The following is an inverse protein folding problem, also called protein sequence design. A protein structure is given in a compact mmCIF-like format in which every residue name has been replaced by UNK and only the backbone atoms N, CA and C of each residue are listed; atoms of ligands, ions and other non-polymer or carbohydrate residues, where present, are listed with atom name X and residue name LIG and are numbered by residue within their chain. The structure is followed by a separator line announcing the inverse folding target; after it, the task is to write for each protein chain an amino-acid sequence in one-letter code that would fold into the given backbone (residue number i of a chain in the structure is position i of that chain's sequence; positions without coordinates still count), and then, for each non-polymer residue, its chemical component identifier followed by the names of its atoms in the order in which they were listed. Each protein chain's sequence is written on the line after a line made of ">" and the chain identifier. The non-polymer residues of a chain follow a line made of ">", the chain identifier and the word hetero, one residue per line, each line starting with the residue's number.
data_IF_558748779135
#
_entry.id   IF_558748779135
#
_cell.length_a   1.000
_cell.length_b   1.000
_cell.length_c   1.000
_cell.angle_alpha   90.00
_cell.angle_beta   90.00
_cell.angle_gamma   90.00
#
_symmetry.space_group_name_H-M   'P 1'
#
loop_
_entity.id
_entity.type
_entity.pdbx_description
1 polymer ?
2 water ?
#
# COMPACT_ATOMS: atom_id res chain seq x y z
N UNK A 2 -1.21 -6.13 21.23
CA UNK A 2 -2.64 -6.00 20.99
C UNK A 2 -3.09 -6.41 19.59
N UNK A 3 -2.48 -5.88 18.52
CA UNK A 3 -2.92 -6.25 17.17
C UNK A 3 -2.38 -7.60 16.73
N UNK A 4 -3.09 -8.21 15.79
CA UNK A 4 -2.66 -9.48 15.19
C UNK A 4 -1.60 -9.19 14.14
N UNK A 5 -0.38 -9.66 14.38
CA UNK A 5 0.75 -9.39 13.48
C UNK A 5 0.72 -10.41 12.35
N UNK A 6 0.28 -9.99 11.17
CA UNK A 6 0.20 -10.85 10.01
C UNK A 6 1.19 -10.40 8.93
N UNK A 7 1.27 -11.20 7.87
CA UNK A 7 2.23 -10.99 6.81
C UNK A 7 1.69 -10.15 5.68
N UNK A 8 2.49 -10.05 4.62
CA UNK A 8 2.07 -9.23 3.49
C UNK A 8 0.96 -9.90 2.68
N UNK A 9 0.86 -11.23 2.76
CA UNK A 9 -0.18 -11.98 2.08
C UNK A 9 -0.78 -13.00 3.05
N UNK A 10 -2.10 -13.11 3.04
CA UNK A 10 -2.80 -14.03 3.93
C UNK A 10 -3.95 -14.70 3.22
N UNK A 11 -4.32 -15.88 3.70
CA UNK A 11 -5.50 -16.55 3.18
C UNK A 11 -6.76 -15.96 3.77
N UNK A 12 -7.78 -15.78 2.93
CA UNK A 12 -9.10 -15.36 3.38
C UNK A 12 -10.13 -16.35 2.85
N UNK A 13 -11.23 -16.49 3.58
CA UNK A 13 -12.37 -17.27 3.16
C UNK A 13 -13.58 -16.36 3.02
N UNK A 14 -14.43 -16.67 2.04
CA UNK A 14 -15.64 -15.90 1.77
C UNK A 14 -16.82 -16.86 1.85
N UNK A 15 -17.48 -16.94 3.01
CA UNK A 15 -18.57 -17.93 3.15
C UNK A 15 -19.76 -17.67 2.24
N UNK A 16 -19.97 -16.42 1.82
CA UNK A 16 -21.05 -16.13 0.88
C UNK A 16 -20.68 -16.53 -0.55
N UNK A 17 -19.40 -16.80 -0.81
CA UNK A 17 -18.97 -17.21 -2.14
C UNK A 17 -18.40 -18.62 -2.18
N UNK A 18 -18.21 -19.25 -1.02
CA UNK A 18 -17.64 -20.59 -0.92
C UNK A 18 -16.28 -20.66 -1.61
N UNK A 19 -15.41 -19.71 -1.27
CA UNK A 19 -14.11 -19.59 -1.90
C UNK A 19 -13.05 -19.21 -0.88
N UNK A 20 -11.89 -19.84 -1.00
CA UNK A 20 -10.70 -19.47 -0.25
C UNK A 20 -9.71 -18.86 -1.22
N UNK A 21 -9.30 -17.62 -0.95
CA UNK A 21 -8.42 -16.89 -1.85
C UNK A 21 -7.22 -16.36 -1.09
N UNK A 22 -6.21 -15.94 -1.85
CA UNK A 22 -5.06 -15.25 -1.30
C UNK A 22 -5.30 -13.75 -1.39
N UNK A 23 -4.93 -13.04 -0.32
CA UNK A 23 -5.17 -11.61 -0.21
C UNK A 23 -3.87 -10.90 0.11
N UNK A 24 -3.70 -9.72 -0.49
CA UNK A 24 -2.56 -8.86 -0.22
C UNK A 24 -2.95 -7.84 0.83
N UNK A 25 -2.19 -7.77 1.92
CA UNK A 25 -2.49 -6.86 3.01
C UNK A 25 -1.88 -5.50 2.68
N UNK A 26 -2.74 -4.54 2.35
CA UNK A 26 -2.32 -3.28 1.72
C UNK A 26 -2.69 -2.11 2.63
N UNK A 27 -1.72 -1.65 3.42
CA UNK A 27 -1.94 -0.47 4.24
C UNK A 27 -2.05 0.82 3.43
N UNK A 28 -1.70 0.80 2.15
CA UNK A 28 -1.78 1.99 1.33
C UNK A 28 -3.18 2.23 0.80
N UNK A 29 -3.89 1.15 0.49
CA UNK A 29 -5.29 1.23 0.11
C UNK A 29 -6.17 1.44 1.33
N UNK A 30 -7.34 2.00 1.10
CA UNK A 30 -8.33 2.21 2.15
C UNK A 30 -9.46 1.19 2.08
N UNK A 31 -10.16 1.13 0.95
CA UNK A 31 -11.20 0.13 0.77
C UNK A 31 -10.57 -1.18 0.33
N UNK A 32 -11.29 -2.27 0.56
CA UNK A 32 -10.84 -3.56 0.07
C UNK A 32 -11.45 -3.82 -1.30
N UNK A 33 -10.93 -4.85 -1.98
CA UNK A 33 -11.35 -5.11 -3.35
C UNK A 33 -11.37 -6.60 -3.63
N UNK A 34 -12.32 -7.00 -4.48
CA UNK A 34 -12.48 -8.39 -4.90
C UNK A 34 -12.49 -8.46 -6.42
N UNK A 35 -11.74 -9.43 -6.95
CA UNK A 35 -11.65 -9.67 -8.38
C UNK A 35 -13.00 -10.17 -8.89
N UNK A 36 -13.64 -9.39 -9.76
CA UNK A 36 -14.96 -9.71 -10.25
C UNK A 36 -15.09 -9.33 -11.71
N UNK A 37 -15.94 -10.07 -12.42
CA UNK A 37 -16.27 -9.80 -13.81
C UNK A 37 -17.77 -9.99 -13.98
N UNK A 38 -18.27 -9.69 -15.19
CA UNK A 38 -19.70 -9.79 -15.49
C UNK A 38 -20.53 -9.02 -14.47
N UNK A 39 -20.03 -7.86 -14.07
CA UNK A 39 -20.68 -7.05 -13.05
C UNK A 39 -21.91 -6.39 -13.65
N UNK A 40 -23.07 -6.63 -13.01
CA UNK A 40 -24.33 -6.07 -13.49
C UNK A 40 -25.11 -5.53 -12.30
N UNK A 41 -25.42 -4.24 -12.34
CA UNK A 41 -26.27 -3.63 -11.32
C UNK A 41 -27.73 -3.83 -11.69
N UNK A 42 -28.53 -4.22 -10.70
CA UNK A 42 -29.96 -4.40 -10.92
C UNK A 42 -30.71 -3.96 -9.68
N UNK A 43 -32.03 -3.98 -9.76
CA UNK A 43 -32.86 -3.53 -8.65
C UNK A 43 -33.79 -4.66 -8.22
N UNK A 44 -34.01 -4.75 -6.91
CA UNK A 44 -34.88 -5.76 -6.33
C UNK A 44 -35.59 -5.15 -5.14
N UNK A 45 -36.93 -5.20 -5.16
CA UNK A 45 -37.76 -4.67 -4.08
C UNK A 45 -37.38 -3.23 -3.74
N UNK A 46 -37.14 -2.43 -4.77
CA UNK A 46 -36.78 -1.04 -4.58
C UNK A 46 -35.39 -0.76 -4.07
N UNK A 47 -34.52 -1.78 -4.02
CA UNK A 47 -33.16 -1.62 -3.52
C UNK A 47 -32.17 -1.93 -4.62
N UNK A 48 -30.97 -1.36 -4.49
CA UNK A 48 -29.91 -1.54 -5.46
C UNK A 48 -29.09 -2.76 -5.10
N UNK A 49 -29.05 -3.73 -6.02
CA UNK A 49 -28.24 -4.93 -5.90
C UNK A 49 -27.25 -4.98 -7.05
N UNK A 50 -26.30 -5.90 -6.94
CA UNK A 50 -25.34 -6.18 -8.00
C UNK A 50 -25.11 -7.68 -8.05
N UNK A 51 -24.97 -8.21 -9.26
CA UNK A 51 -24.58 -9.60 -9.44
C UNK A 51 -23.25 -9.65 -10.20
N UNK A 52 -22.49 -10.71 -9.94
CA UNK A 52 -21.16 -10.80 -10.50
C UNK A 52 -20.64 -12.23 -10.40
N UNK A 53 -19.61 -12.50 -11.19
CA UNK A 53 -18.81 -13.72 -11.09
C UNK A 53 -17.42 -13.37 -10.59
N UNK A 54 -16.70 -14.38 -10.12
CA UNK A 54 -15.32 -14.19 -9.71
C UNK A 54 -14.39 -14.20 -10.92
N UNK A 55 -13.37 -13.35 -10.87
CA UNK A 55 -12.37 -13.27 -11.92
C UNK A 55 -11.03 -13.77 -11.38
N UNK A 56 -10.94 -15.08 -11.17
CA UNK A 56 -9.73 -15.73 -10.73
C UNK A 56 -9.31 -16.79 -11.74
N UNK A 57 -8.10 -17.30 -11.55
CA UNK A 57 -7.57 -18.31 -12.48
C UNK A 57 -8.33 -19.63 -12.37
N UNK A 58 -8.83 -19.98 -11.20
CA UNK A 58 -9.58 -21.20 -10.99
C UNK A 58 -11.07 -20.95 -10.78
N UNK A 59 -11.58 -19.84 -11.31
CA UNK A 59 -12.96 -19.46 -11.10
C UNK A 59 -13.90 -20.38 -11.88
N UNK A 60 -15.18 -20.27 -11.55
CA UNK A 60 -16.21 -20.98 -12.30
C UNK A 60 -17.30 -20.00 -12.72
N UNK A 61 -18.41 -20.50 -13.22
CA UNK A 61 -19.49 -19.65 -13.69
C UNK A 61 -20.49 -19.27 -12.62
N UNK A 62 -20.15 -19.46 -11.36
CA UNK A 62 -21.09 -19.17 -10.29
C UNK A 62 -21.36 -17.67 -10.21
N UNK A 63 -22.63 -17.30 -10.06
CA UNK A 63 -23.07 -15.92 -9.98
C UNK A 63 -23.49 -15.65 -8.54
N UNK A 64 -23.05 -14.52 -8.01
CA UNK A 64 -23.39 -14.10 -6.67
C UNK A 64 -24.11 -12.76 -6.73
N UNK A 65 -25.07 -12.58 -5.84
CA UNK A 65 -25.90 -11.37 -5.78
C UNK A 65 -25.79 -10.76 -4.40
N UNK A 66 -25.55 -9.44 -4.35
CA UNK A 66 -25.39 -8.74 -3.09
C UNK A 66 -25.98 -7.35 -3.20
N UNK A 67 -26.69 -6.94 -2.15
CA UNK A 67 -27.19 -5.58 -2.08
C UNK A 67 -26.02 -4.60 -1.97
N UNK A 68 -26.16 -3.45 -2.63
CA UNK A 68 -25.13 -2.43 -2.53
C UNK A 68 -25.09 -1.84 -1.13
N UNK A 69 -23.89 -1.60 -0.62
CA UNK A 69 -23.72 -0.97 0.68
C UNK A 69 -24.02 0.52 0.59
N UNK A 70 -24.33 1.11 1.75
CA UNK A 70 -24.67 2.52 1.84
C UNK A 70 -23.53 3.42 1.38
N UNK A 92 -14.90 6.00 -5.98
CA UNK A 92 -14.81 5.54 -7.36
C UNK A 92 -16.18 5.19 -7.92
N UNK A 93 -16.20 4.53 -9.08
CA UNK A 93 -17.42 4.06 -9.70
C UNK A 93 -17.62 2.56 -9.52
N UNK A 94 -16.76 1.89 -8.78
CA UNK A 94 -16.91 0.46 -8.56
C UNK A 94 -18.04 0.20 -7.57
N UNK A 95 -18.86 -0.83 -7.81
CA UNK A 95 -19.86 -1.21 -6.81
C UNK A 95 -19.20 -1.66 -5.51
N UNK A 96 -19.81 -1.29 -4.39
CA UNK A 96 -19.34 -1.66 -3.06
C UNK A 96 -20.41 -2.53 -2.39
N UNK A 97 -19.98 -3.67 -1.84
CA UNK A 97 -20.87 -4.58 -1.13
C UNK A 97 -20.32 -4.84 0.26
N UNK A 98 -21.20 -5.31 1.14
CA UNK A 98 -20.81 -5.78 2.47
C UNK A 98 -20.54 -7.27 2.38
N UNK A 99 -19.28 -7.65 2.55
CA UNK A 99 -18.85 -9.03 2.34
C UNK A 99 -18.36 -9.63 3.64
N UNK A 100 -18.71 -10.89 3.87
CA UNK A 100 -18.20 -11.63 5.01
C UNK A 100 -16.84 -12.22 4.69
N UNK A 101 -15.86 -11.96 5.54
CA UNK A 101 -14.47 -12.35 5.31
C UNK A 101 -13.97 -13.06 6.55
N UNK A 102 -13.40 -14.25 6.34
CA UNK A 102 -12.79 -15.03 7.40
C UNK A 102 -11.29 -14.89 7.30
N UNK A 103 -10.67 -14.36 8.34
CA UNK A 103 -9.23 -14.17 8.42
C UNK A 103 -8.73 -14.84 9.69
N UNK A 104 -7.82 -15.80 9.53
CA UNK A 104 -7.37 -16.57 10.67
C UNK A 104 -8.55 -17.29 11.29
N UNK A 105 -8.82 -17.00 12.56
CA UNK A 105 -9.96 -17.60 13.22
C UNK A 105 -11.06 -16.61 13.51
N UNK A 106 -11.11 -15.52 12.74
CA UNK A 106 -12.11 -14.48 12.95
C UNK A 106 -12.92 -14.29 11.67
N UNK A 107 -14.15 -13.81 11.83
CA UNK A 107 -15.02 -13.49 10.71
C UNK A 107 -15.61 -12.10 10.93
N UNK A 108 -15.49 -11.25 9.91
CA UNK A 108 -16.00 -9.88 10.00
C UNK A 108 -16.60 -9.49 8.66
N UNK A 109 -17.56 -8.58 8.71
CA UNK A 109 -18.18 -8.04 7.50
C UNK A 109 -17.55 -6.70 7.18
N UNK A 110 -16.94 -6.58 6.01
CA UNK A 110 -16.25 -5.37 5.59
C UNK A 110 -16.75 -4.94 4.22
N UNK A 111 -16.56 -3.66 3.92
CA UNK A 111 -16.90 -3.12 2.62
C UNK A 111 -15.85 -3.53 1.60
N UNK A 112 -16.30 -4.03 0.45
CA UNK A 112 -15.42 -4.51 -0.60
C UNK A 112 -15.95 -4.00 -1.93
N UNK A 113 -15.08 -3.40 -2.74
CA UNK A 113 -15.50 -2.99 -4.07
C UNK A 113 -15.13 -4.06 -5.09
N UNK A 114 -15.94 -4.15 -6.14
CA UNK A 114 -15.81 -5.20 -7.15
C UNK A 114 -15.10 -4.65 -8.37
N UNK A 115 -14.00 -5.30 -8.76
CA UNK A 115 -13.31 -4.89 -9.98
C UNK A 115 -12.50 -6.08 -10.48
N UNK A 116 -12.11 -6.02 -11.74
CA UNK A 116 -11.36 -7.11 -12.34
C UNK A 116 -9.89 -7.01 -11.93
N UNK A 117 -9.40 -8.00 -11.20
CA UNK A 117 -8.01 -8.07 -10.77
C UNK A 117 -7.24 -9.19 -11.44
N UNK A 118 -7.64 -9.56 -12.67
CA UNK A 118 -6.98 -10.67 -13.35
C UNK A 118 -5.52 -10.38 -13.63
N UNK A 119 -5.15 -9.12 -13.81
CA UNK A 119 -3.76 -8.79 -14.11
C UNK A 119 -2.90 -8.67 -12.86
N UNK A 120 -3.46 -8.81 -11.67
CA UNK A 120 -2.71 -8.72 -10.43
C UNK A 120 -2.44 -10.11 -9.86
N UNK A 121 -1.50 -10.17 -8.91
CA UNK A 121 -1.10 -11.45 -8.32
C UNK A 121 -2.09 -11.98 -7.29
N UNK A 122 -2.89 -11.11 -6.68
CA UNK A 122 -3.78 -11.51 -5.60
C UNK A 122 -5.21 -11.07 -5.91
N UNK A 123 -6.17 -11.99 -5.99
CA UNK A 123 -7.54 -11.59 -6.35
C UNK A 123 -8.26 -10.83 -5.27
N UNK A 124 -7.76 -10.80 -4.04
CA UNK A 124 -8.35 -10.04 -2.96
C UNK A 124 -7.32 -9.07 -2.42
N UNK A 125 -7.78 -7.87 -2.08
CA UNK A 125 -6.92 -6.84 -1.52
C UNK A 125 -7.57 -6.34 -0.24
N UNK A 126 -6.90 -6.52 0.89
CA UNK A 126 -7.41 -6.06 2.17
C UNK A 126 -6.86 -4.65 2.42
N UNK A 127 -7.73 -3.66 2.33
CA UNK A 127 -7.36 -2.29 2.57
C UNK A 127 -7.34 -1.94 4.05
N UNK A 128 -7.04 -0.67 4.32
CA UNK A 128 -6.81 -0.22 5.70
C UNK A 128 -8.05 -0.41 6.57
N UNK A 129 -9.23 -0.12 6.04
CA UNK A 129 -10.43 -0.21 6.86
C UNK A 129 -10.71 -1.65 7.27
N UNK A 130 -10.50 -2.61 6.37
CA UNK A 130 -10.64 -4.00 6.73
C UNK A 130 -9.59 -4.45 7.73
N UNK A 131 -8.35 -3.97 7.58
CA UNK A 131 -7.30 -4.30 8.54
C UNK A 131 -7.65 -3.77 9.93
N UNK A 132 -8.19 -2.55 10.00
CA UNK A 132 -8.62 -2.02 11.29
C UNK A 132 -9.75 -2.84 11.87
N UNK A 133 -10.76 -3.18 11.06
CA UNK A 133 -11.87 -3.99 11.55
C UNK A 133 -11.40 -5.34 12.07
N UNK A 134 -10.36 -5.92 11.47
CA UNK A 134 -9.79 -7.17 11.95
C UNK A 134 -8.69 -6.97 12.97
N UNK A 135 -8.30 -5.72 13.26
CA UNK A 135 -7.24 -5.41 14.21
C UNK A 135 -5.94 -6.13 13.82
N UNK A 136 -5.51 -5.87 12.59
CA UNK A 136 -4.34 -6.52 12.01
C UNK A 136 -3.25 -5.47 11.81
N UNK A 137 -2.00 -5.87 12.06
CA UNK A 137 -0.82 -5.10 11.72
C UNK A 137 0.01 -5.91 10.73
N UNK A 138 0.42 -5.28 9.65
CA UNK A 138 1.06 -5.98 8.53
C UNK A 138 2.57 -5.90 8.68
N UNK A 139 3.21 -7.06 8.82
CA UNK A 139 4.66 -7.18 8.79
C UNK A 139 5.08 -7.51 7.37
N UNK A 140 5.61 -6.56 6.60
CA UNK A 140 5.94 -6.84 5.19
C UNK A 140 7.02 -7.89 5.00
N UNK A 141 7.73 -8.26 6.06
CA UNK A 141 8.74 -9.31 5.99
C UNK A 141 8.13 -10.71 6.04
N UNK A 142 6.93 -10.85 6.60
CA UNK A 142 6.30 -12.14 6.79
C UNK A 142 5.26 -12.41 5.70
N UNK A 143 4.75 -13.63 5.70
CA UNK A 143 3.72 -14.03 4.76
C UNK A 143 2.98 -15.25 5.28
N UNK A 144 1.66 -15.23 5.14
CA UNK A 144 0.79 -16.36 5.52
C UNK A 144 1.03 -16.78 6.97
N UNK A 145 0.92 -15.81 7.87
CA UNK A 145 1.13 -16.10 9.29
C UNK A 145 -0.16 -16.62 9.93
N UNK A 146 -1.32 -16.16 9.46
CA UNK A 146 -2.60 -16.56 10.01
C UNK A 146 -3.04 -17.95 9.57
N UNK A 147 -2.31 -18.59 8.66
CA UNK A 147 -2.66 -19.91 8.13
C UNK A 147 -4.05 -19.91 7.51
N UNK A 148 -4.64 -21.09 7.37
CA UNK A 148 -5.92 -21.19 6.68
C UNK A 148 -7.04 -20.62 7.55
N UNK A 149 -8.04 -19.97 6.94
CA UNK A 149 -9.13 -19.39 7.73
C UNK A 149 -10.10 -20.44 8.21
N UNK A 150 -10.49 -20.34 9.49
CA UNK A 150 -11.49 -21.22 10.07
C UNK A 150 -12.79 -20.50 10.39
N UNK A 151 -12.88 -19.21 10.12
CA UNK A 151 -14.06 -18.40 10.43
C UNK A 151 -14.39 -18.44 11.92
N UNK B 1 14.79 -9.56 16.59
CA UNK B 1 13.91 -10.42 15.81
C UNK B 1 12.51 -9.83 15.70
N UNK B 2 12.19 -8.92 16.61
CA UNK B 2 10.88 -8.28 16.61
C UNK B 2 10.91 -7.01 15.75
N UNK B 3 9.89 -6.77 14.94
CA UNK B 3 9.84 -5.56 14.13
C UNK B 3 9.37 -4.36 14.94
N UNK B 4 9.59 -3.18 14.37
CA UNK B 4 9.11 -1.95 14.98
C UNK B 4 7.66 -1.72 14.57
N UNK B 5 6.76 -1.71 15.55
CA UNK B 5 5.34 -1.54 15.29
C UNK B 5 5.04 -0.06 15.15
N UNK B 6 4.92 0.41 13.91
CA UNK B 6 4.62 1.81 13.62
C UNK B 6 3.21 1.95 13.05
N UNK B 7 2.79 3.19 12.90
CA UNK B 7 1.45 3.51 12.42
C UNK B 7 1.38 3.63 10.92
N UNK B 8 0.24 4.13 10.46
CA UNK B 8 0.02 4.30 9.02
C UNK B 8 0.68 5.55 8.46
N UNK B 9 1.00 6.52 9.33
CA UNK B 9 1.71 7.73 8.93
C UNK B 9 2.80 7.99 9.95
N UNK B 10 3.99 8.34 9.47
CA UNK B 10 5.13 8.57 10.35
C UNK B 10 5.96 9.73 9.83
N UNK B 11 6.66 10.39 10.76
CA UNK B 11 7.61 11.43 10.38
C UNK B 11 8.90 10.80 9.87
N UNK B 12 9.41 11.33 8.75
CA UNK B 12 10.73 10.97 8.26
C UNK B 12 11.52 12.26 8.07
N UNK B 13 12.84 12.13 8.10
CA UNK B 13 13.72 13.26 7.83
C UNK B 13 14.76 12.87 6.80
N UNK B 14 15.09 13.80 5.93
CA UNK B 14 16.07 13.63 4.85
C UNK B 14 17.20 14.61 5.10
N UNK B 15 18.37 14.15 5.55
CA UNK B 15 19.44 15.07 5.93
C UNK B 15 20.19 15.67 4.74
N UNK B 16 20.32 14.91 3.65
CA UNK B 16 20.96 15.46 2.46
C UNK B 16 20.14 16.61 1.88
N UNK B 17 18.84 16.63 2.13
CA UNK B 17 17.95 17.70 1.69
C UNK B 17 17.55 18.62 2.83
N UNK B 18 17.81 18.24 4.08
CA UNK B 18 17.42 19.00 5.27
C UNK B 18 15.91 19.26 5.28
N UNK B 19 15.15 18.17 5.19
CA UNK B 19 13.70 18.31 5.14
C UNK B 19 13.04 17.25 6.00
N UNK B 20 12.07 17.65 6.82
CA UNK B 20 11.27 16.70 7.58
C UNK B 20 9.86 16.66 7.00
N UNK B 21 9.40 15.46 6.66
CA UNK B 21 8.15 15.28 5.95
C UNK B 21 7.33 14.19 6.61
N UNK B 22 6.04 14.14 6.25
CA UNK B 22 5.15 13.07 6.67
C UNK B 22 5.11 12.00 5.59
N UNK B 23 5.11 10.74 6.03
CA UNK B 23 5.23 9.60 5.14
C UNK B 23 4.10 8.62 5.40
N UNK B 24 3.52 8.10 4.33
CA UNK B 24 2.52 7.05 4.40
C UNK B 24 3.22 5.70 4.31
N UNK B 25 2.95 4.84 5.29
CA UNK B 25 3.59 3.53 5.37
C UNK B 25 2.74 2.54 4.57
N UNK B 26 3.23 2.14 3.39
CA UNK B 26 2.43 1.50 2.36
C UNK B 26 2.95 0.08 2.12
N UNK B 27 2.29 -0.90 2.74
CA UNK B 27 2.64 -2.31 2.54
C UNK B 27 2.22 -2.83 1.17
N UNK B 28 1.39 -2.11 0.44
CA UNK B 28 0.97 -2.55 -0.88
C UNK B 28 2.01 -2.20 -1.94
N UNK B 29 2.57 -1.01 -1.84
CA UNK B 29 3.61 -0.59 -2.75
C UNK B 29 4.91 -1.35 -2.48
N UNK B 30 5.78 -1.40 -3.49
CA UNK B 30 7.09 -2.00 -3.35
C UNK B 30 8.19 -0.96 -3.24
N UNK B 31 8.29 -0.05 -4.21
CA UNK B 31 9.26 1.04 -4.14
C UNK B 31 8.73 2.18 -3.28
N UNK B 32 9.64 3.03 -2.83
CA UNK B 32 9.27 4.26 -2.12
C UNK B 32 9.33 5.44 -3.09
N UNK B 33 8.67 6.52 -2.73
CA UNK B 33 8.56 7.68 -3.61
C UNK B 33 8.66 8.99 -2.83
N UNK B 34 9.26 9.99 -3.47
CA UNK B 34 9.38 11.34 -2.95
C UNK B 34 8.73 12.31 -3.92
N UNK B 35 7.90 13.20 -3.37
CA UNK B 35 7.16 14.19 -4.16
C UNK B 35 8.13 15.18 -4.76
N UNK B 36 8.39 15.06 -6.05
CA UNK B 36 9.38 15.89 -6.74
C UNK B 36 8.79 16.44 -8.03
N UNK B 37 9.30 17.60 -8.44
CA UNK B 37 8.88 18.26 -9.67
C UNK B 37 10.09 18.95 -10.28
N UNK B 38 9.93 19.44 -11.50
CA UNK B 38 11.04 20.01 -12.28
C UNK B 38 12.21 19.04 -12.33
N UNK B 39 11.91 17.76 -12.56
CA UNK B 39 12.94 16.73 -12.59
C UNK B 39 13.76 16.88 -13.87
N UNK B 40 15.08 16.95 -13.71
CA UNK B 40 15.97 17.14 -14.85
C UNK B 40 17.27 16.40 -14.62
N UNK B 41 17.59 15.46 -15.50
CA UNK B 41 18.89 14.79 -15.44
C UNK B 41 19.98 15.70 -15.98
N UNK B 42 21.17 15.56 -15.42
CA UNK B 42 22.32 16.27 -15.98
C UNK B 42 23.59 15.51 -15.63
N UNK B 43 24.70 15.96 -16.21
CA UNK B 43 26.00 15.34 -16.01
C UNK B 43 26.92 16.34 -15.34
N UNK B 44 27.74 15.85 -14.41
CA UNK B 44 28.75 16.69 -13.77
C UNK B 44 29.94 15.83 -13.37
N UNK B 45 31.13 16.23 -13.82
CA UNK B 45 32.37 15.52 -13.51
C UNK B 45 32.29 14.05 -13.93
N UNK B 46 31.65 13.80 -15.06
CA UNK B 46 31.48 12.45 -15.55
C UNK B 46 30.41 11.63 -14.87
N UNK B 47 29.74 12.18 -13.86
CA UNK B 47 28.73 11.47 -13.10
C UNK B 47 27.34 11.90 -13.55
N UNK B 48 26.37 11.00 -13.33
CA UNK B 48 24.97 11.27 -13.63
C UNK B 48 24.25 11.76 -12.40
N UNK B 49 23.62 12.93 -12.50
CA UNK B 49 22.91 13.57 -11.41
C UNK B 49 21.49 13.86 -11.85
N UNK B 50 20.65 14.23 -10.88
CA UNK B 50 19.30 14.67 -11.13
C UNK B 50 19.02 15.88 -10.25
N UNK B 51 18.35 16.87 -10.82
CA UNK B 51 17.96 18.11 -10.15
C UNK B 51 16.45 18.17 -10.06
N UNK B 52 15.93 18.67 -8.94
CA UNK B 52 14.49 18.67 -8.74
C UNK B 52 14.13 19.65 -7.64
N UNK B 53 12.85 19.99 -7.59
CA UNK B 53 12.26 20.68 -6.44
C UNK B 53 11.25 19.76 -5.79
N UNK B 54 11.00 19.99 -4.49
CA UNK B 54 9.95 19.25 -3.80
C UNK B 54 8.59 19.82 -4.16
N UNK B 55 7.64 18.94 -4.42
CA UNK B 55 6.26 19.31 -4.74
C UNK B 55 5.39 19.01 -3.54
N UNK B 56 5.38 19.93 -2.56
CA UNK B 56 4.65 19.77 -1.32
C UNK B 56 3.61 20.88 -1.17
N UNK B 57 2.72 20.69 -0.20
CA UNK B 57 1.73 21.72 0.12
C UNK B 57 2.43 22.98 0.61
N UNK B 58 3.10 22.89 1.76
CA UNK B 58 3.94 23.98 2.25
C UNK B 58 5.12 24.12 1.30
N UNK B 59 4.85 24.75 0.16
CA UNK B 59 5.81 24.76 -0.94
C UNK B 59 7.02 25.62 -0.61
N UNK B 60 8.15 25.27 -1.23
CA UNK B 60 9.37 26.06 -1.13
C UNK B 60 10.16 25.82 -2.40
N UNK B 61 10.63 26.90 -3.03
CA UNK B 61 11.26 26.81 -4.33
C UNK B 61 12.72 26.38 -4.30
N UNK B 62 13.13 25.70 -3.24
CA UNK B 62 14.51 25.26 -3.14
C UNK B 62 14.80 24.19 -4.19
N UNK B 63 16.01 24.26 -4.76
CA UNK B 63 16.44 23.36 -5.83
C UNK B 63 17.46 22.40 -5.24
N UNK B 64 17.17 21.10 -5.33
CA UNK B 64 18.06 20.07 -4.83
C UNK B 64 18.70 19.35 -6.01
N UNK B 65 19.93 18.89 -5.78
CA UNK B 65 20.66 18.07 -6.73
C UNK B 65 21.16 16.84 -6.01
N UNK B 66 21.08 15.70 -6.67
CA UNK B 66 21.39 14.43 -6.02
C UNK B 66 21.98 13.48 -7.05
N UNK B 67 22.94 12.67 -6.61
CA UNK B 67 23.46 11.61 -7.47
C UNK B 67 22.34 10.68 -7.90
N UNK B 68 22.39 10.24 -9.15
CA UNK B 68 21.39 9.33 -9.71
C UNK B 68 21.83 7.90 -9.48
N UNK B 69 20.89 7.05 -9.07
CA UNK B 69 21.20 5.62 -8.93
C UNK B 69 20.89 4.86 -10.22
N UNK B 70 19.72 5.09 -10.81
CA UNK B 70 19.29 4.42 -12.04
C UNK B 70 18.01 5.10 -12.53
N UNK B 71 17.43 4.56 -13.60
CA UNK B 71 16.19 5.08 -14.18
C UNK B 71 15.21 3.92 -14.32
N UNK B 72 14.05 4.03 -13.67
CA UNK B 72 13.05 2.98 -13.73
C UNK B 72 13.40 1.79 -12.85
N UNK B 73 12.77 0.65 -13.16
CA UNK B 73 12.99 -0.58 -12.42
C UNK B 73 14.36 -1.17 -12.75
N UNK B 74 14.73 -2.20 -12.01
CA UNK B 74 15.99 -2.89 -12.20
C UNK B 74 15.92 -3.87 -13.38
N UNK B 85 9.16 -10.80 -8.23
CA UNK B 85 7.78 -11.03 -8.64
C UNK B 85 6.82 -10.23 -7.76
N UNK B 86 7.35 -9.71 -6.66
CA UNK B 86 6.55 -8.95 -5.70
C UNK B 86 6.36 -7.49 -6.10
N UNK B 87 6.99 -7.03 -7.18
CA UNK B 87 6.87 -5.65 -7.62
C UNK B 87 5.72 -5.56 -8.61
N UNK B 88 4.62 -4.94 -8.19
CA UNK B 88 3.46 -4.73 -9.05
C UNK B 88 3.18 -3.25 -9.28
N UNK B 89 4.14 -2.37 -8.97
CA UNK B 89 3.95 -0.95 -9.19
C UNK B 89 3.75 -0.66 -10.67
N UNK B 90 3.07 0.46 -10.94
CA UNK B 90 2.84 0.89 -12.32
C UNK B 90 4.16 1.10 -13.05
N UNK B 91 4.11 0.96 -14.37
CA UNK B 91 5.29 1.17 -15.19
C UNK B 91 5.76 2.62 -15.07
N UNK B 92 7.05 2.80 -14.85
CA UNK B 92 7.63 4.15 -14.75
C UNK B 92 9.11 4.05 -15.10
N UNK B 93 9.54 4.84 -16.07
CA UNK B 93 10.97 5.01 -16.33
C UNK B 93 11.43 6.37 -15.81
N UNK B 94 11.32 6.57 -14.49
CA UNK B 94 11.62 7.86 -13.89
C UNK B 94 12.86 7.77 -12.99
N UNK B 95 13.56 8.89 -12.76
CA UNK B 95 14.82 8.85 -11.99
C UNK B 95 14.61 8.29 -10.59
N UNK B 96 15.60 7.51 -10.14
CA UNK B 96 15.62 6.89 -8.82
C UNK B 96 16.90 7.34 -8.11
N UNK B 97 16.81 7.57 -6.80
CA UNK B 97 17.96 7.99 -6.01
C UNK B 97 18.10 7.11 -4.77
N UNK B 98 19.35 6.89 -4.36
CA UNK B 98 19.65 6.29 -3.06
C UNK B 98 19.61 7.40 -2.02
N UNK B 99 18.52 7.47 -1.27
CA UNK B 99 18.25 8.58 -0.37
C UNK B 99 18.42 8.13 1.06
N UNK B 100 19.12 8.94 1.85
CA UNK B 100 19.26 8.70 3.29
C UNK B 100 17.98 9.14 3.96
N UNK B 101 17.29 8.18 4.58
CA UNK B 101 16.03 8.42 5.28
C UNK B 101 16.24 8.12 6.75
N UNK B 102 15.69 8.98 7.60
CA UNK B 102 15.78 8.83 9.04
C UNK B 102 14.35 8.69 9.58
N UNK B 103 14.06 7.53 10.14
CA UNK B 103 12.75 7.20 10.68
C UNK B 103 12.91 6.84 12.15
N UNK B 104 12.13 7.48 13.01
CA UNK B 104 12.32 7.33 14.43
C UNK B 104 13.72 7.73 14.84
N UNK B 105 14.53 6.76 15.23
CA UNK B 105 15.91 7.04 15.59
C UNK B 105 16.90 6.28 14.72
N UNK B 106 16.44 5.80 13.57
CA UNK B 106 17.25 4.99 12.69
C UNK B 106 17.47 5.72 11.37
N UNK B 107 18.65 5.50 10.79
CA UNK B 107 19.04 6.12 9.53
C UNK B 107 19.47 5.02 8.56
N UNK B 108 18.84 4.97 7.39
CA UNK B 108 19.21 3.98 6.39
C UNK B 108 19.04 4.58 5.00
N UNK B 109 19.80 4.05 4.05
CA UNK B 109 19.72 4.48 2.66
C UNK B 109 18.78 3.55 1.91
N UNK B 110 17.80 4.12 1.20
CA UNK B 110 16.83 3.34 0.47
C UNK B 110 16.61 3.94 -0.92
N UNK B 111 16.09 3.11 -1.82
CA UNK B 111 15.82 3.55 -3.18
C UNK B 111 14.48 4.27 -3.23
N UNK B 112 14.47 5.48 -3.79
CA UNK B 112 13.30 6.34 -3.81
C UNK B 112 13.11 6.87 -5.22
N UNK B 113 11.88 6.81 -5.71
CA UNK B 113 11.53 7.34 -7.02
C UNK B 113 11.12 8.80 -6.90
N UNK B 114 11.58 9.63 -7.83
CA UNK B 114 11.18 11.03 -7.88
C UNK B 114 9.90 11.12 -8.70
N UNK B 115 8.80 11.53 -8.07
CA UNK B 115 7.55 11.64 -8.80
C UNK B 115 6.65 12.65 -8.09
N UNK B 116 5.75 13.26 -8.86
CA UNK B 116 4.92 14.34 -8.32
C UNK B 116 3.79 13.76 -7.48
N UNK B 117 3.80 14.08 -6.18
CA UNK B 117 2.77 13.61 -5.26
C UNK B 117 2.00 14.77 -4.65
N UNK B 118 1.95 15.90 -5.35
CA UNK B 118 1.29 17.09 -4.81
C UNK B 118 -0.23 16.91 -4.71
N UNK B 119 -0.80 15.94 -5.43
CA UNK B 119 -2.22 15.64 -5.31
C UNK B 119 -2.55 14.79 -4.08
N UNK B 120 -1.56 14.14 -3.48
CA UNK B 120 -1.81 13.24 -2.36
C UNK B 120 -1.55 13.96 -1.03
N UNK B 121 -2.05 13.35 0.05
CA UNK B 121 -1.95 13.99 1.35
C UNK B 121 -0.57 13.89 1.97
N UNK B 122 0.22 12.90 1.60
CA UNK B 122 1.55 12.71 2.18
C UNK B 122 2.60 12.78 1.08
N UNK B 123 3.61 13.65 1.21
CA UNK B 123 4.59 13.81 0.12
C UNK B 123 5.59 12.67 0.02
N UNK B 124 5.76 11.88 1.07
CA UNK B 124 6.66 10.73 1.05
C UNK B 124 5.85 9.46 1.23
N UNK B 125 6.24 8.41 0.50
CA UNK B 125 5.58 7.12 0.61
C UNK B 125 6.65 6.05 0.74
N UNK B 126 6.67 5.35 1.86
CA UNK B 126 7.62 4.27 2.10
C UNK B 126 6.96 2.95 1.72
N UNK B 127 7.46 2.31 0.67
CA UNK B 127 6.96 1.04 0.21
C UNK B 127 7.56 -0.12 0.99
N UNK B 128 7.25 -1.33 0.52
CA UNK B 128 7.59 -2.54 1.26
C UNK B 128 9.10 -2.71 1.41
N UNK B 129 9.87 -2.34 0.38
CA UNK B 129 11.31 -2.52 0.46
C UNK B 129 11.93 -1.68 1.56
N UNK B 130 11.50 -0.42 1.68
CA UNK B 130 12.00 0.42 2.75
C UNK B 130 11.56 -0.04 4.12
N UNK B 131 10.31 -0.51 4.24
CA UNK B 131 9.83 -1.04 5.52
C UNK B 131 10.62 -2.26 5.94
N UNK B 132 10.95 -3.15 5.00
CA UNK B 132 11.80 -4.29 5.30
C UNK B 132 13.19 -3.85 5.70
N UNK B 133 13.73 -2.83 5.02
CA UNK B 133 15.06 -2.32 5.37
C UNK B 133 15.08 -1.78 6.79
N UNK B 134 14.03 -1.04 7.18
CA UNK B 134 13.92 -0.54 8.54
C UNK B 134 13.34 -1.58 9.51
N UNK B 135 12.92 -2.74 9.01
CA UNK B 135 12.31 -3.78 9.83
C UNK B 135 11.10 -3.24 10.59
N UNK B 136 10.15 -2.72 9.81
CA UNK B 136 8.98 -2.03 10.33
C UNK B 136 7.73 -2.82 9.95
N UNK B 137 6.80 -2.94 10.89
CA UNK B 137 5.47 -3.48 10.64
C UNK B 137 4.46 -2.36 10.88
N UNK B 138 3.47 -2.26 10.00
CA UNK B 138 2.55 -1.13 9.98
C UNK B 138 1.25 -1.54 10.66
N UNK B 139 0.90 -0.82 11.72
CA UNK B 139 -0.39 -0.99 12.36
C UNK B 139 -1.33 0.11 11.88
N UNK B 140 -2.24 -0.16 10.95
CA UNK B 140 -3.07 0.92 10.38
C UNK B 140 -3.99 1.60 11.39
N UNK B 141 -4.14 1.04 12.59
CA UNK B 141 -4.96 1.67 13.61
C UNK B 141 -4.25 2.80 14.33
N UNK B 142 -2.92 2.81 14.30
CA UNK B 142 -2.12 3.81 14.98
C UNK B 142 -1.55 4.81 13.97
N UNK B 143 -1.08 5.94 14.49
CA UNK B 143 -0.49 6.98 13.65
C UNK B 143 0.63 7.67 14.41
N UNK B 144 1.76 7.85 13.75
CA UNK B 144 2.91 8.57 14.29
C UNK B 144 3.38 7.95 15.61
N UNK B 145 3.48 6.62 15.61
CA UNK B 145 4.01 5.90 16.77
C UNK B 145 5.46 6.29 16.99
N UNK B 146 6.28 6.15 15.95
CA UNK B 146 7.65 6.65 15.99
C UNK B 146 7.61 8.18 15.98
N UNK B 147 8.19 8.80 17.00
CA UNK B 147 8.10 10.24 17.17
C UNK B 147 8.97 10.98 16.16
N UNK B 148 9.33 12.22 16.47
CA UNK B 148 10.10 13.02 15.54
C UNK B 148 11.44 12.35 15.24
N UNK B 149 11.93 12.43 14.00
CA UNK B 149 13.22 11.81 13.68
C UNK B 149 14.36 12.48 14.42
N UNK B 150 15.06 11.70 15.24
CA UNK B 150 16.18 12.17 16.04
C UNK B 150 17.38 11.28 15.71
N UNK B 151 18.10 11.65 14.65
CA UNK B 151 19.24 10.89 14.17
C UNK B 151 20.53 11.71 14.25
#
# INVERSE_FOLDING_TARGET
>A
AEPNLYGRYEWVSLPELDRTLQAKMDTGAYTSSLSAKDIELFQRDGEEWVRFRLATKEADGSVFEHKLARIGKIKNRADNRSGEDEDEDRLSERPVIDLQVCLGGAMKTIEVNLTDRSAFNYPFLMGTKGLRKFHVAVDPSERFVADKPTCK
>B
AEPNLYGRYEWVSLPELDRTLQAKMDTGAYTSSLSAKDIELFQRDGEEWVRFRLATKEADGSVFEHKLARIGKIKNRADNRSGEDEDEDRLSERPVIDLQVCLGGAMKTIEVNLTDRSAFNYPFLMGTKGLRKFHVAVDPSERFVADKPTCK
#
